data_IF_962219232282
#
_entry.id   IF_962219232282
#
_cell.length_a   1.000
_cell.length_b   1.000
_cell.length_c   1.000
_cell.angle_alpha   90.00
_cell.angle_beta   90.00
_cell.angle_gamma   90.00
#
_symmetry.space_group_name_H-M   'P 1'
#
loop_
_entity.id
_entity.type
_entity.pdbx_description
1 polymer ?
#
# COMPACT_ATOMS: atom_id res chain seq x y z
N UNK A 1 -2.92 -6.31 -17.07
CA UNK A 1 -1.40 -6.28 -17.37
C UNK A 1 -0.68 -5.68 -16.09
N UNK A 2 0.36 -6.54 -16.15
CA UNK A 2 1.34 -6.12 -14.80
C UNK A 2 2.52 -5.27 -14.75
N UNK A 3 3.01 -4.36 -14.70
CA UNK A 3 4.78 -3.75 -14.44
C UNK A 3 5.29 -4.20 -12.90
N UNK A 4 6.01 -5.02 -13.41
CA UNK A 4 7.31 -5.03 -12.27
C UNK A 4 8.81 -4.50 -12.37
N UNK A 5 8.82 -3.89 -11.03
CA UNK A 5 10.47 -3.22 -10.93
C UNK A 5 11.14 -4.63 -10.34
N UNK A 6 12.27 -4.63 -11.15
CA UNK A 6 13.28 -5.18 -10.95
C UNK A 6 14.80 -4.99 -10.49
N UNK A 7 15.50 -5.86 -10.22
CA UNK A 7 17.17 -5.72 -10.32
C UNK A 7 17.38 -5.61 -11.67
N UNK A 8 17.28 -5.87 -12.92
CA UNK A 8 17.81 -6.27 -14.08
C UNK A 8 16.63 -5.13 -14.85
N UNK A 9 15.85 -4.07 -14.50
CA UNK A 9 14.93 -3.26 -15.16
C UNK A 9 13.66 -3.52 -15.06
N UNK A 10 12.72 -3.27 -16.10
CA UNK A 10 11.60 -3.59 -15.83
C UNK A 10 10.68 -4.34 -16.54
N UNK A 11 9.96 -5.44 -15.56
CA UNK A 11 8.89 -6.65 -16.83
C UNK A 11 7.88 -6.06 -16.70
N UNK A 12 6.96 -5.89 -17.87
CA UNK A 12 5.74 -6.67 -18.23
C UNK A 12 5.12 -7.93 -18.17
N UNK A 13 4.05 -7.97 -17.33
CA UNK A 13 3.40 -9.50 -17.48
C UNK A 13 2.02 -9.01 -18.27
N UNK A 14 1.94 -9.57 -19.27
CA UNK A 14 0.69 -9.52 -20.53
C UNK A 14 0.16 -10.92 -20.98
N UNK A 15 -0.95 -11.23 -20.64
CA UNK A 15 -1.57 -12.38 -20.89
C UNK A 15 -0.80 -13.91 -20.50
N UNK A 16 -0.09 -13.85 -19.64
CA UNK A 16 0.26 -14.77 -19.41
C UNK A 16 1.68 -14.85 -19.44
N UNK A 17 2.26 -13.73 -20.20
CA UNK A 17 3.71 -13.78 -20.86
C UNK A 17 4.87 -12.90 -20.11
N UNK A 18 5.51 -12.93 -19.57
CA UNK A 18 6.75 -11.21 -19.41
C UNK A 18 7.37 -11.50 -20.41
N UNK A 19 7.51 -10.15 -20.90
CA UNK A 19 8.73 -8.98 -21.03
C UNK A 19 9.71 -8.14 -21.06
N UNK A 20 10.48 -8.79 -20.72
CA UNK A 20 11.68 -7.69 -20.50
C UNK A 20 11.84 -6.15 -20.97
N UNK A 21 12.24 -4.85 -20.02
CA UNK A 21 11.80 -4.03 -20.78
C UNK A 21 13.00 -2.81 -20.14
N UNK A 22 14.52 -3.24 -20.24
CA UNK A 22 15.69 -2.56 -19.30
C UNK A 22 15.21 -1.33 -19.25
N UNK A 23 15.25 -1.14 -20.58
CA UNK A 23 15.64 0.62 -21.27
C UNK A 23 14.36 1.35 -21.23
N UNK A 24 13.53 0.81 -20.21
CA UNK A 24 12.22 1.50 -20.13
C UNK A 24 12.56 2.33 -18.20
N UNK A 25 12.75 3.87 -17.99
CA UNK A 25 12.93 4.00 -16.70
C UNK A 25 11.83 3.71 -15.78
N UNK A 26 11.68 3.34 -14.95
CA UNK A 26 10.51 3.05 -14.28
C UNK A 26 9.84 4.97 -13.65
N UNK A 27 11.02 6.07 -13.43
CA UNK A 27 9.60 7.39 -12.84
C UNK A 27 9.32 7.66 -14.60
N UNK A 28 9.58 7.47 -15.76
CA UNK A 28 9.19 7.90 -16.81
C UNK A 28 8.08 7.12 -17.38
N UNK A 29 7.65 5.76 -16.62
CA UNK A 29 6.72 5.02 -16.68
C UNK A 29 5.70 5.40 -16.19
N UNK A 30 5.69 5.70 -15.00
CA UNK A 30 4.62 6.12 -13.47
C UNK A 30 4.36 7.26 -13.66
N UNK A 31 4.56 8.40 -14.42
CA UNK A 31 4.41 9.63 -14.28
C UNK A 31 3.34 9.93 -16.07
N UNK A 32 3.17 8.41 -16.62
CA UNK A 32 2.60 8.33 -17.74
C UNK A 32 0.78 8.49 -17.50
N UNK A 33 -0.29 9.51 -17.97
CA UNK A 33 -1.38 8.86 -17.71
C UNK A 33 -1.68 7.98 -19.23
N UNK A 34 -1.12 7.48 -19.79
CA UNK A 34 -1.25 6.52 -21.12
C UNK A 34 -0.66 5.36 -20.72
N UNK A 35 -0.50 5.24 -19.30
CA UNK A 35 1.07 3.93 -19.43
C UNK A 35 0.24 2.57 -19.75
N UNK A 36 -0.75 2.00 -19.80
CA UNK A 36 -0.94 1.23 -20.47
C UNK A 36 -1.23 0.92 -22.03
N UNK A 37 -1.86 2.13 -22.28
CA UNK A 37 -1.27 2.16 -23.91
C UNK A 37 -0.45 1.95 -24.33
N UNK A 38 0.80 2.86 -23.75
CA UNK A 38 2.26 3.02 -23.95
C UNK A 38 2.86 1.42 -23.63
N UNK A 39 2.70 1.36 -22.78
CA UNK A 39 3.30 -0.42 -22.16
C UNK A 39 2.28 -1.90 -23.40
N UNK A 40 0.78 -1.35 -23.90
CA UNK A 40 0.46 -2.51 -24.74
C UNK A 40 1.46 -1.90 -26.22
N UNK A 41 2.05 -0.82 -26.56
CA UNK A 41 2.18 -0.66 -27.93
C UNK A 41 4.18 -1.10 -27.75
N UNK A 42 4.30 -1.14 -27.11
CA UNK A 42 5.89 -1.43 -26.82
C UNK A 42 5.75 -3.00 -26.58
N UNK A 43 4.96 -3.89 -26.19
CA UNK A 43 4.95 -5.58 -26.24
C UNK A 43 5.69 -5.63 -27.65
N UNK A 44 5.27 -4.98 -28.69
CA UNK A 44 5.78 -5.15 -29.96
C UNK A 44 7.62 -4.98 -30.61
N UNK A 45 8.17 -4.63 -29.41
CA UNK A 45 9.69 -4.09 -29.37
C UNK A 45 10.07 -4.71 -28.41
N UNK A 46 9.32 -5.59 -27.52
CA UNK A 46 9.97 -6.10 -25.85
C UNK A 46 10.69 -7.38 -26.18
N UNK A 47 11.56 -7.95 -25.59
CA UNK A 47 11.77 -9.26 -25.59
C UNK A 47 11.47 -9.79 -24.52
N UNK A 48 11.10 -11.77 -25.01
CA UNK A 48 10.34 -12.45 -23.67
C UNK A 48 11.40 -12.43 -22.58
N UNK A 49 11.02 -12.19 -21.38
CA UNK A 49 11.71 -12.18 -20.08
C UNK A 49 11.00 -13.96 -19.49
N UNK A 50 12.55 -14.17 -18.85
CA UNK A 50 11.91 -15.43 -18.23
C UNK A 50 11.53 -15.44 -17.14
N UNK A 51 10.55 -16.61 -16.18
CA UNK A 51 10.03 -16.29 -15.13
C UNK A 51 10.57 -16.12 -13.30
N UNK A 52 12.14 -16.34 -14.10
CA UNK A 52 13.26 -15.93 -12.83
C UNK A 52 13.80 -14.54 -12.59
N UNK A 53 12.98 -13.75 -13.82
CA UNK A 53 13.39 -12.16 -13.84
C UNK A 53 12.07 -12.06 -13.10
N UNK A 54 11.32 -12.03 -12.79
CA UNK A 54 10.03 -11.84 -11.74
C UNK A 54 10.25 -12.49 -10.32
N UNK A 55 11.35 -13.19 -9.83
CA UNK A 55 11.67 -13.88 -8.86
C UNK A 55 11.24 -12.89 -7.33
N UNK A 56 10.98 -13.37 -6.66
CA UNK A 56 10.84 -12.68 -5.34
C UNK A 56 12.40 -12.13 -5.10
N UNK A 57 13.21 -12.68 -5.44
CA UNK A 57 14.69 -12.32 -5.38
C UNK A 57 15.29 -10.95 -6.18
N UNK A 58 14.58 -10.65 -7.29
CA UNK A 58 15.02 -9.68 -8.08
C UNK A 58 13.82 -8.53 -7.87
N UNK A 59 12.86 -9.06 -7.58
CA UNK A 59 11.89 -7.91 -6.98
C UNK A 59 12.52 -6.94 -6.52
N UNK A 60 11.54 -5.38 -6.87
CA UNK A 60 12.03 -4.34 -5.83
C UNK A 60 10.60 -3.57 -5.79
N UNK A 61 10.67 -3.14 -4.64
CA UNK A 61 9.35 -1.67 -4.04
C UNK A 61 9.46 -1.05 -5.57
N UNK A 62 7.84 -0.96 -5.99
CA UNK A 62 7.26 -0.62 -7.68
C UNK A 62 7.00 0.84 -7.10
N UNK A 63 7.99 1.63 -6.53
CA UNK A 63 8.59 3.10 -6.52
C UNK A 63 9.39 3.83 -6.89
N UNK A 64 9.64 4.84 -7.39
CA UNK A 64 11.17 5.73 -7.70
C UNK A 64 10.81 7.03 -6.72
N UNK A 65 10.68 8.44 -7.43
CA UNK A 65 10.71 9.64 -6.72
C UNK A 65 9.15 10.01 -5.97
N UNK A 66 8.06 8.89 -6.28
CA UNK A 66 7.21 9.26 -5.55
C UNK A 66 7.33 9.30 -4.26
N UNK A 67 6.33 10.10 -3.32
CA UNK A 67 5.50 10.42 -2.12
C UNK A 67 4.59 9.11 -2.00
N UNK A 68 4.80 8.87 -0.64
CA UNK A 68 3.73 7.76 -0.49
C UNK A 68 2.67 8.24 0.82
N UNK A 69 1.51 8.51 0.75
CA UNK A 69 0.36 9.17 1.66
C UNK A 69 -0.94 7.99 2.19
N UNK A 70 -1.39 8.39 2.54
CA UNK A 70 -2.43 7.53 3.51
C UNK A 70 -4.04 8.15 3.70
N UNK A 71 -4.63 7.55 3.61
CA UNK A 71 -5.96 7.68 4.05
C UNK A 71 -6.52 6.97 5.34
N UNK A 72 -6.71 7.69 6.26
CA UNK A 72 -7.35 7.01 7.58
C UNK A 72 -8.85 6.90 7.68
N UNK A 73 -9.21 5.89 8.20
CA UNK A 73 -11.05 5.99 9.10
C UNK A 73 -11.71 5.58 7.39
N UNK A 74 -10.99 4.90 6.59
CA UNK A 74 -11.91 4.71 5.64
C UNK A 74 -13.31 3.53 5.36
N UNK A 75 -12.85 2.69 6.53
CA UNK A 75 -13.69 1.44 6.27
C UNK A 75 -14.45 1.70 7.90
N UNK A 76 -15.46 0.85 8.13
CA UNK A 76 -16.17 0.57 8.95
C UNK A 76 -15.34 -0.11 10.22
N UNK A 77 -14.89 -1.13 10.27
CA UNK A 77 -14.05 -1.39 10.98
C UNK A 77 -13.06 -0.70 11.95
N UNK A 78 -12.20 0.23 10.68
CA UNK A 78 -10.72 1.16 11.08
C UNK A 78 -11.37 1.91 11.43
N UNK A 79 -12.59 2.83 11.77
CA UNK A 79 -13.20 3.33 12.41
C UNK A 79 -13.33 3.16 14.18
N UNK A 80 -14.54 1.90 14.21
CA UNK A 80 -14.64 1.16 14.95
C UNK A 80 -12.94 0.89 16.23
N UNK A 81 -12.34 0.53 15.58
CA UNK A 81 -10.78 0.19 15.98
C UNK A 81 -10.15 1.71 16.43
N UNK A 82 -10.20 2.44 15.99
CA UNK A 82 -9.34 4.13 16.31
C UNK A 82 -10.07 4.63 17.24
N UNK A 83 -11.59 4.28 17.58
CA UNK A 83 -12.79 5.07 18.57
C UNK A 83 -12.19 4.13 19.87
N UNK A 84 -12.30 2.44 20.03
CA UNK A 84 -11.49 1.72 20.81
C UNK A 84 -10.55 2.07 21.73
N UNK A 85 -9.55 2.31 20.83
CA UNK A 85 -8.32 3.01 21.23
C UNK A 85 -8.23 4.32 21.36
N UNK A 86 -9.13 5.16 21.12
CA UNK A 86 -9.00 6.79 21.67
C UNK A 86 -9.64 6.81 22.65
N UNK A 87 -10.16 6.12 23.07
CA UNK A 87 -11.73 5.72 24.51
C UNK A 87 -10.61 6.75 25.54
N UNK A 88 -9.78 6.35 25.95
CA UNK A 88 -8.79 6.63 27.27
C UNK A 88 -8.16 8.05 26.87
N UNK A 89 -7.92 8.79 25.71
CA UNK A 89 -7.57 9.89 25.53
C UNK A 89 -8.39 10.66 24.91
N UNK A 90 -9.49 10.43 25.04
CA UNK A 90 -10.78 11.26 24.47
C UNK A 90 -11.21 11.68 23.47
N UNK A 91 -10.10 11.01 22.12
CA UNK A 91 -10.18 10.74 21.03
C UNK A 91 -11.60 10.26 20.34
N UNK A 92 -12.20 9.06 21.05
CA UNK A 92 -13.04 8.66 19.73
C UNK A 92 -14.32 9.64 18.99
N UNK A 93 -14.54 10.69 19.43
CA UNK A 93 -15.71 11.15 18.63
C UNK A 93 -14.96 12.02 17.23
N UNK A 94 -13.64 12.14 17.64
CA UNK A 94 -12.87 12.54 16.11
C UNK A 94 -13.09 11.32 14.98
N UNK A 95 -12.40 10.49 15.35
CA UNK A 95 -12.94 9.50 14.29
C UNK A 95 -14.01 9.46 13.72
N UNK A 96 -15.09 9.00 14.75
CA UNK A 96 -16.58 9.30 14.11
C UNK A 96 -17.13 10.20 13.65
N UNK A 97 -16.54 11.74 13.92
CA UNK A 97 -16.45 12.50 12.96
C UNK A 97 -16.03 12.86 11.41
N UNK A 98 -14.73 12.10 11.59
CA UNK A 98 -13.76 12.07 10.06
C UNK A 98 -14.62 10.90 9.47
N UNK A 99 -15.40 9.92 9.38
CA UNK A 99 -15.94 8.66 8.83
C UNK A 99 -16.85 9.66 8.73
N UNK A 100 -17.26 10.14 8.99
CA UNK A 100 -18.92 11.38 8.44
C UNK A 100 -18.74 11.85 7.83
N UNK A 101 -17.71 12.79 8.14
CA UNK A 101 -17.56 14.66 7.26
C UNK A 101 -17.47 13.87 5.74
N UNK A 102 -17.25 15.11 4.28
CA UNK A 102 -16.88 15.03 3.38
C UNK A 102 -15.51 14.76 3.21
N UNK A 103 -14.33 16.10 4.09
CA UNK A 103 -13.63 15.43 4.09
C UNK A 103 -13.07 14.30 5.05
N UNK A 104 -11.61 13.47 3.89
CA UNK A 104 -11.22 12.48 4.09
C UNK A 104 -10.17 12.84 5.56
N UNK A 105 -9.34 11.80 6.42
CA UNK A 105 -7.97 11.80 7.00
C UNK A 105 -7.65 11.36 5.88
N UNK A 106 -6.09 12.27 5.40
CA UNK A 106 -4.99 11.88 4.66
C UNK A 106 -3.86 12.67 5.64
N UNK A 107 -2.83 12.07 5.50
CA UNK A 107 -1.76 11.38 5.86
C UNK A 107 -0.56 10.97 4.93
N UNK A 108 1.06 11.89 5.37
CA UNK A 108 1.90 11.55 4.71
C UNK A 108 2.55 10.48 5.48
N UNK A 109 2.86 9.08 4.44
CA UNK A 109 3.18 8.04 4.99
C UNK A 109 4.71 7.85 5.02
N UNK A 110 5.23 8.02 3.61
CA UNK A 110 6.90 8.05 3.34
C UNK A 110 6.81 8.43 2.35
N UNK A 111 8.56 8.68 2.39
CA UNK A 111 9.66 9.08 1.54
C UNK A 111 9.82 7.96 0.36
N UNK A 112 10.26 7.60 -0.84
CA UNK A 112 10.75 6.34 -1.36
C UNK A 112 11.87 5.48 -0.38
N UNK A 113 12.45 6.37 0.09
CA UNK A 113 14.02 5.48 1.02
C UNK A 113 13.29 4.40 2.36
N UNK A 114 11.97 4.76 2.27
CA UNK A 114 11.42 4.12 3.93
C UNK A 114 10.44 3.07 3.18
N UNK A 115 10.10 2.63 2.29
CA UNK A 115 9.31 2.11 1.52
C UNK A 115 10.24 0.41 0.92
N UNK A 116 9.88 -0.37 1.54
CA UNK A 116 10.39 -1.96 1.24
C UNK A 116 9.59 -2.80 0.18
N UNK A 117 10.19 -3.14 -0.53
CA UNK A 117 9.91 -4.24 -1.61
C UNK A 117 9.59 -5.14 -0.84
N UNK A 118 9.09 -6.33 -1.84
CA UNK A 118 8.91 -7.79 -1.52
C UNK A 118 9.61 -8.24 -1.24
N UNK A 119 9.98 -9.43 0.18
CA UNK A 119 10.87 -9.99 0.63
C UNK A 119 11.82 -9.24 1.45
N UNK A 120 11.97 -8.05 1.38
CA UNK A 120 12.06 -6.94 2.41
C UNK A 120 11.82 -7.18 3.95
N UNK A 121 12.77 -6.23 4.61
CA UNK A 121 12.23 -6.53 5.96
C UNK A 121 11.48 -5.02 6.59
N UNK A 122 10.07 -5.20 6.96
CA UNK A 122 9.62 -4.16 7.68
C UNK A 122 10.16 -3.73 8.95
N UNK A 123 9.90 -2.43 9.62
CA UNK A 123 10.18 -2.51 11.25
C UNK A 123 9.14 -1.85 12.03
N UNK A 124 9.08 -2.53 13.19
CA UNK A 124 8.29 -2.32 14.21
C UNK A 124 9.46 -0.78 14.90
N UNK A 125 8.74 0.03 15.62
CA UNK A 125 9.27 0.97 16.62
C UNK A 125 10.29 0.67 17.83
N UNK A 126 10.92 0.82 17.94
CA UNK A 126 12.14 0.80 19.21
C UNK A 126 11.23 0.88 20.34
N UNK A 127 10.30 2.32 20.37
CA UNK A 127 10.00 2.89 21.51
C UNK A 127 8.29 2.50 21.47
N UNK A 128 7.63 1.77 20.84
CA UNK A 128 6.51 1.17 20.91
C UNK A 128 6.05 0.00 21.13
N UNK A 129 4.63 -0.41 21.78
CA UNK A 129 4.79 -1.70 22.69
C UNK A 129 3.60 -2.43 21.95
N UNK A 130 2.62 -1.71 20.77
CA UNK A 130 1.45 -2.49 20.47
C UNK A 130 1.65 -2.10 19.02
N UNK A 131 2.08 -3.21 17.99
CA UNK A 131 2.43 -2.44 16.10
C UNK A 131 1.83 -3.45 15.36
N UNK A 132 1.00 -3.15 14.35
CA UNK A 132 0.40 -3.97 13.51
C UNK A 132 0.26 -3.84 12.19
N UNK A 133 0.39 -4.71 11.05
CA UNK A 133 0.15 -4.19 9.70
C UNK A 133 -1.36 -3.81 9.01
N UNK A 134 -1.59 -3.02 8.68
CA UNK A 134 -2.32 -2.42 7.78
C UNK A 134 -2.17 -3.03 6.28
N UNK A 135 -2.86 -3.73 5.72
CA UNK A 135 -3.14 -4.10 4.84
C UNK A 135 -3.92 -3.62 3.92
N UNK A 136 -3.30 -2.82 2.96
CA UNK A 136 -4.23 -1.61 2.04
C UNK A 136 -4.08 -2.23 0.74
N UNK A 137 -5.10 -1.64 -0.25
CA UNK A 137 -5.29 -0.96 -1.63
C UNK A 137 -4.56 -0.05 -1.71
N UNK A 138 -3.27 0.37 -2.85
CA UNK A 138 -2.61 1.39 -3.15
C UNK A 138 -2.77 1.62 -4.34
N UNK A 139 -3.38 3.14 -4.81
CA UNK A 139 -3.27 3.99 -6.01
C UNK A 139 -2.05 4.34 -6.05
N UNK A 140 -1.78 4.35 -7.62
CA UNK A 140 -1.05 4.81 -8.47
C UNK A 140 -1.49 6.23 -8.89
N UNK A 141 -0.97 7.59 -8.43
CA UNK A 141 -1.83 8.17 -9.53
C UNK A 141 -0.63 9.39 -10.37
N UNK A 142 -0.62 9.37 -11.12
CA UNK A 142 -0.04 10.53 -12.24
C UNK A 142 0.41 12.14 -11.82
N UNK A 143 0.93 12.96 -12.21
CA UNK A 143 1.18 14.42 -12.02
C UNK A 143 -0.08 15.11 -12.52
N UNK A 144 -0.95 14.39 -13.46
CA UNK A 144 -2.12 14.64 -13.61
C UNK A 144 -3.64 14.32 -12.69
N UNK A 145 -3.43 13.58 -11.75
CA UNK A 145 -4.66 13.59 -10.75
C UNK A 145 -5.29 12.66 -11.20
N UNK A 146 -4.33 11.73 -12.37
CA UNK A 146 -5.41 10.06 -12.69
C UNK A 146 -4.85 9.03 -11.80
N UNK A 147 -5.35 8.11 -11.55
CA UNK A 147 -5.22 6.75 -10.99
C UNK A 147 -5.07 5.75 -12.13
N UNK A 148 -3.41 5.48 -12.69
CA UNK A 148 -3.01 4.11 -13.43
C UNK A 148 -2.58 3.45 -13.05
N UNK A 149 -2.62 2.82 -12.16
CA UNK A 149 -2.37 1.66 -11.52
C UNK A 149 -2.82 1.36 -9.45
N UNK A 150 -2.73 0.28 -9.47
CA UNK A 150 -2.81 -0.47 -8.32
C UNK A 150 -1.52 -1.48 -7.55
N UNK A 151 -1.18 -1.15 -6.58
CA UNK A 151 -0.24 -2.27 -6.48
C UNK A 151 -0.93 -2.74 -4.74
N UNK A 152 -0.78 -3.56 -3.61
CA UNK A 152 -0.37 -3.96 -2.26
C UNK A 152 0.22 -3.29 -1.32
N UNK A 153 -0.41 -2.73 -0.59
CA UNK A 153 0.28 -1.90 0.59
C UNK A 153 0.37 -2.26 2.27
N UNK A 154 1.51 -1.90 2.73
CA UNK A 154 1.16 -2.00 4.07
C UNK A 154 1.44 -1.09 5.21
N UNK A 155 0.69 -0.30 5.75
CA UNK A 155 0.95 0.77 6.19
C UNK A 155 1.70 0.27 7.78
N UNK A 156 2.56 -0.18 8.17
CA UNK A 156 2.95 -0.35 9.20
C UNK A 156 2.53 0.66 10.31
N UNK A 157 1.95 0.65 11.46
CA UNK A 157 1.50 1.07 12.71
C UNK A 157 2.05 1.22 13.85
N UNK A 158 2.06 1.82 14.64
CA UNK A 158 2.17 1.85 15.97
C UNK A 158 1.26 2.46 16.97
N UNK A 159 -0.21 1.70 17.06
CA UNK A 159 -0.91 1.41 17.62
C UNK A 159 -1.13 2.28 18.58
N UNK A 160 -0.24 1.99 19.91
CA UNK A 160 -0.27 2.88 21.28
C UNK A 160 0.36 3.89 21.10
N UNK A 161 1.25 4.55 20.33
CA UNK A 161 1.22 6.04 19.72
C UNK A 161 0.50 6.33 19.20
N UNK A 162 -0.11 5.91 18.38
CA UNK A 162 -1.53 6.52 17.43
C UNK A 162 -2.65 6.77 18.42
N UNK A 163 -2.81 5.78 19.73
CA UNK A 163 -4.03 5.88 20.36
C UNK A 163 -3.41 7.00 21.35
N UNK A 164 -2.51 7.23 21.83
CA UNK A 164 -1.83 7.86 23.16
C UNK A 164 -2.25 9.27 22.47
N UNK A 165 -2.28 9.97 21.44
CA UNK A 165 -2.72 11.21 20.92
C UNK A 165 -2.81 11.62 19.68
N UNK A 166 -3.55 11.44 19.12
CA UNK A 166 -4.27 12.37 17.30
C UNK A 166 -3.13 12.39 16.83
N UNK A 167 -2.28 13.65 17.52
CA UNK A 167 -1.15 14.75 17.33
C UNK A 167 0.31 13.95 17.22
N UNK A 168 0.45 12.58 17.79
CA UNK A 168 1.71 11.84 17.27
C UNK A 168 1.55 10.65 16.34
N UNK A 169 0.12 11.27 15.53
CA UNK A 169 -0.14 10.49 14.73
C UNK A 169 1.32 10.62 13.31
N UNK A 170 2.02 11.24 13.12
CA UNK A 170 3.12 11.20 12.55
C UNK A 170 4.07 10.41 13.22
N UNK A 171 4.68 10.26 14.21
CA UNK A 171 5.75 9.10 14.57
C UNK A 171 5.12 7.66 14.35
N UNK A 172 3.67 7.56 14.84
CA UNK A 172 3.23 6.56 14.90
C UNK A 172 3.14 6.06 13.18
N UNK A 173 3.12 6.76 12.40
CA UNK A 173 3.35 5.89 10.52
C UNK A 173 4.86 6.29 10.38
N UNK A 174 4.94 7.02 10.23
CA UNK A 174 6.56 7.54 9.24
C UNK A 174 7.93 7.68 10.47
N UNK A 175 8.36 6.60 10.32
CA UNK A 175 9.91 5.81 10.29
C UNK A 175 10.25 5.06 9.57
N UNK A 176 11.74 4.43 9.69
CA UNK A 176 12.35 3.57 8.65
C UNK A 176 11.63 2.35 8.37
N UNK A 177 11.41 1.86 7.30
CA UNK A 177 11.00 0.86 6.80
C UNK A 177 9.46 0.32 7.88
N UNK A 178 8.77 1.23 7.77
CA UNK A 178 7.46 1.60 7.86
C UNK A 178 6.04 1.52 7.25
N UNK A 179 6.77 1.90 5.95
CA UNK A 179 5.80 1.14 4.43
C UNK A 179 6.36 0.19 3.55
N UNK A 180 5.70 -0.89 3.01
CA UNK A 180 5.89 -1.72 2.16
C UNK A 180 4.88 -1.18 0.91
N UNK A 181 5.32 -1.85 -0.07
CA UNK A 181 4.97 -1.91 -1.50
C UNK A 181 4.90 -3.17 -2.10
N UNK A 182 4.45 -3.97 -2.57
CA UNK A 182 4.41 -4.36 -4.14
C UNK A 182 3.46 -5.61 -4.11
N UNK A 183 3.95 -7.31 -4.90
CA UNK A 183 4.66 -7.20 -5.73
C UNK A 183 5.14 -6.55 -7.12
N UNK A 184 4.00 -5.71 -7.71
CA UNK A 184 4.25 -5.00 -8.70
C UNK A 184 3.11 -4.01 -9.32
N UNK A 185 3.12 -3.08 -10.30
CA UNK A 185 1.92 -2.61 -10.61
C UNK A 185 0.98 -2.86 -11.38
N UNK A 186 -0.31 -3.13 -11.10
CA UNK A 186 -1.51 -3.46 -11.92
C UNK A 186 -1.78 -2.53 -12.53
N UNK A 187 -1.49 -2.43 -13.79
CA UNK A 187 -1.69 -0.88 -14.73
C UNK A 187 -2.91 -1.34 -14.97
N UNK A 188 -3.97 -0.23 -14.79
CA UNK A 188 -5.02 -0.20 -14.90
C UNK A 188 -5.93 1.52 -14.38
N UNK A 189 -6.24 1.97 -15.26
CA UNK A 189 -7.04 3.31 -15.04
C UNK A 189 -8.84 2.90 -14.22
N UNK A 190 -9.16 1.76 -14.81
CA UNK A 190 -10.65 1.38 -14.57
C UNK A 190 -10.28 0.70 -13.03
N UNK A 191 -11.40 1.02 -12.18
CA UNK A 191 -12.17 0.91 -10.91
C UNK A 191 -11.74 -0.78 -10.78
N UNK A 192 -11.15 -1.31 -9.46
CA UNK A 192 -10.82 -2.91 -9.36
C UNK A 192 -12.46 -3.22 -9.11
N UNK A 193 -12.76 -4.31 -8.87
CA UNK A 193 -14.22 -4.63 -8.93
C UNK A 193 -14.52 -4.66 -7.05
N UNK A 194 -15.88 -4.38 -6.74
CA UNK A 194 -16.39 -4.29 -5.35
C UNK A 194 -15.48 -5.68 -4.22
N UNK A 195 -15.94 -6.50 -5.42
CA UNK A 195 -15.54 -7.98 -5.04
C UNK A 195 -14.21 -8.03 -4.66
N UNK A 196 -13.36 -7.63 -4.82
CA UNK A 196 -11.97 -7.55 -4.55
C UNK A 196 -11.36 -7.85 -3.90
N UNK A 197 -11.02 -8.96 -3.17
CA UNK A 197 -10.60 -9.43 -1.75
C UNK A 197 -9.20 -9.23 -1.71
N UNK A 198 -9.30 -8.45 -0.03
CA UNK A 198 -7.85 -8.36 0.40
C UNK A 198 -7.79 -9.20 1.54
N UNK A 199 -6.55 -9.85 1.91
CA UNK A 199 -6.28 -11.11 3.05
C UNK A 199 -4.92 -10.83 3.38
N UNK A 200 -5.08 -10.82 4.76
CA UNK A 200 -3.31 -10.53 5.50
C UNK A 200 -3.56 -12.01 6.43
N UNK A 201 -2.72 -12.63 6.26
CA UNK A 201 -2.12 -13.63 7.17
C UNK A 201 -0.45 -13.25 7.24
N UNK A 202 -0.51 -13.70 8.94
CA UNK A 202 1.17 -13.55 9.66
C UNK A 202 1.22 -14.63 10.57
N UNK A 203 1.80 -14.96 10.26
CA UNK A 203 3.11 -16.44 10.66
C UNK A 203 4.43 -15.96 11.60
N UNK A 204 4.40 -16.84 12.94
CA UNK A 204 5.26 -16.77 13.87
C UNK A 204 5.97 -17.61 13.58
N UNK A 205 7.63 -18.18 13.65
CA UNK A 205 7.82 -19.24 13.41
C UNK A 205 7.20 -20.32 12.40
N UNK A 206 6.93 -20.19 11.65
CA UNK A 206 5.76 -20.62 10.68
C UNK A 206 4.40 -21.51 11.52
N UNK A 207 3.84 -20.90 12.36
CA UNK A 207 2.81 -21.46 12.89
C UNK A 207 1.94 -19.88 12.77
N UNK A 208 0.70 -19.71 12.19
CA UNK A 208 -0.14 -18.74 11.67
C UNK A 208 -0.75 -18.09 13.26
N UNK A 209 -0.59 -16.72 13.32
CA UNK A 209 -0.85 -16.49 14.29
C UNK A 209 -2.38 -15.38 14.38
N UNK A 210 -2.29 -14.78 12.72
CA UNK A 210 -3.21 -14.09 12.58
C UNK A 210 -3.63 -14.32 10.83
N UNK A 211 -4.80 -14.32 11.05
CA UNK A 211 -5.46 -14.53 9.71
C UNK A 211 -7.05 -13.37 9.52
N UNK A 212 -6.96 -12.87 8.65
CA UNK A 212 -7.95 -11.70 8.61
C UNK A 212 -8.28 -11.67 6.78
N UNK A 213 -9.42 -10.83 6.11
CA UNK A 213 -9.90 -10.66 5.16
C UNK A 213 -10.92 -9.86 5.02
N UNK A 214 -10.88 -8.64 4.22
CA UNK A 214 -11.95 -8.01 3.78
C UNK A 214 -12.41 -7.81 2.02
N UNK A 215 -13.30 -7.04 2.00
CA UNK A 215 -13.25 -6.72 0.45
C UNK A 215 -13.82 -5.35 0.06
N UNK A 216 -13.49 -4.44 -1.06
CA UNK A 216 -13.30 -3.20 -1.51
C UNK A 216 -15.09 -2.78 -1.38
N UNK A 217 -15.74 -3.84 -1.28
CA UNK A 217 -17.24 -3.25 -0.56
C UNK A 217 -17.47 -2.82 0.93
N UNK A 218 -16.22 -3.36 1.41
CA UNK A 218 -16.33 -2.19 2.39
C UNK A 218 -15.28 -1.20 2.65
N UNK A 219 -15.17 -0.64 1.72
CA UNK A 219 -14.30 0.83 1.45
C UNK A 219 -15.08 1.64 1.37
N UNK A 220 -15.72 2.45 2.24
CA UNK A 220 -16.93 3.48 2.50
C UNK A 220 -16.49 4.94 1.13
N UNK A 221 -15.44 5.29 1.38
CA UNK A 221 -14.56 6.16 0.14
C UNK A 221 -13.94 5.66 -1.21
N UNK A 222 -14.74 6.22 -1.99
CA UNK A 222 -14.20 5.98 -3.38
C UNK A 222 -12.61 6.65 -3.67
N UNK A 223 -11.83 5.87 -4.01
CA UNK A 223 -10.32 6.27 -3.88
C UNK A 223 -10.10 7.60 -4.85
N UNK A 224 -10.94 7.69 -5.79
CA UNK A 224 -10.76 9.23 -6.72
C UNK A 224 -11.02 9.90 -6.06
N UNK A 225 -12.17 9.82 -4.81
CA UNK A 225 -12.70 11.50 -3.87
C UNK A 225 -11.25 11.25 -2.82
N UNK A 226 -10.50 10.41 -2.38
CA UNK A 226 -9.63 11.10 -2.04
C UNK A 226 -8.26 11.29 -2.79
N UNK A 227 -7.88 10.95 -3.85
CA UNK A 227 -7.26 11.70 -4.70
C UNK A 227 -7.63 13.11 -5.12
N UNK A 228 -8.79 13.35 -5.40
CA UNK A 228 -9.64 14.99 -5.31
C UNK A 228 -8.85 15.40 -4.21
N UNK A 229 -9.06 15.33 -3.11
CA UNK A 229 -8.61 15.91 -1.76
C UNK A 229 -6.75 16.12 -1.73
N UNK A 230 -6.43 15.12 -2.13
CA UNK A 230 -4.88 14.91 -2.02
C UNK A 230 -3.93 15.95 -2.33
N UNK A 231 -4.95 15.86 -4.08
CA UNK A 231 -4.12 16.66 -4.78
C UNK A 231 -4.63 18.37 -4.79
N UNK A 232 -5.70 18.49 -3.77
CA UNK A 232 -6.55 19.87 -3.93
C UNK A 232 -5.24 21.07 -3.33
N UNK A 233 -5.09 21.79 -3.80
CA UNK A 233 -3.89 22.92 -3.62
C UNK A 233 -2.26 22.42 -3.52
N UNK A 234 -2.57 20.93 -3.94
CA UNK A 234 -0.61 20.27 -3.86
C UNK A 234 -0.77 19.80 -5.19
N UNK A 235 0.52 19.44 -5.21
CA UNK A 235 1.14 19.23 -6.56
C UNK A 235 2.43 18.01 -6.27
N UNK A 236 2.41 16.32 -7.56
CA UNK A 236 3.18 15.70 -7.17
C UNK A 236 3.49 15.73 -8.53
N UNK A 237 4.78 16.28 -8.84
CA UNK A 237 5.69 16.49 -9.66
C UNK A 237 5.92 14.50 -10.40
N UNK A 238 6.27 13.59 -9.72
CA UNK A 238 6.62 12.54 -10.44
C UNK A 238 5.67 11.43 -9.98
N UNK A 239 4.15 12.70 -9.83
CA UNK A 239 3.04 11.02 -9.40
C UNK A 239 2.92 10.81 -7.83
N UNK A 240 2.05 10.04 -7.06
CA UNK A 240 2.45 9.72 -5.66
C UNK A 240 1.58 8.65 -5.45
N UNK A 241 1.91 7.50 -4.75
CA UNK A 241 0.92 6.58 -4.18
C UNK A 241 0.17 7.17 -2.89
N UNK A 242 -0.85 6.69 -2.77
CA UNK A 242 -1.80 6.87 -1.85
C UNK A 242 -2.74 5.02 -1.73
N UNK A 243 -2.43 4.72 -0.22
CA UNK A 243 -2.72 3.90 0.42
C UNK A 243 -4.23 4.32 0.54
N UNK A 244 -5.50 3.42 0.69
CA UNK A 244 -6.65 3.47 1.05
C UNK A 244 -7.50 3.50 2.06
N UNK A 245 -6.59 2.96 3.51
CA UNK A 245 -6.96 2.46 4.83
C UNK A 245 -7.35 0.91 4.26
N UNK A 246 -7.39 0.46 5.65
CA UNK A 246 -7.30 -0.73 5.96
C UNK A 246 -8.97 -0.93 6.60
N UNK A 247 -9.58 -2.59 6.05
CA UNK A 247 -10.90 -3.06 6.75
C UNK A 247 -10.22 -4.21 7.35
N UNK A 248 -9.01 -4.54 7.87
CA UNK A 248 -8.61 -5.95 8.69
C UNK A 248 -7.48 -5.41 9.62
N UNK A 249 -8.19 -5.30 10.66
CA UNK A 249 -7.34 -5.06 12.37
C UNK A 249 -7.12 -6.23 13.23
N UNK A 250 -6.37 -6.90 13.55
CA UNK A 250 -5.99 -7.33 14.47
C UNK A 250 -6.45 -7.01 15.99
N UNK A 251 -6.56 -8.25 16.98
CA UNK A 251 -7.45 -7.99 18.42
C UNK A 251 -6.15 -7.12 18.88
N UNK A 252 -6.62 -5.68 19.57
CA UNK A 252 -5.75 -5.40 20.87
C UNK A 252 -4.66 -6.30 21.10
N UNK A 253 -4.75 -8.21 22.06
CA UNK A 253 -4.54 -8.50 22.37
C UNK A 253 -3.16 -8.89 20.98
N UNK A 254 -2.73 -8.97 20.03
CA UNK A 254 -1.86 -9.06 19.22
C UNK A 254 -0.62 -8.07 19.08
N UNK A 255 0.19 -8.21 18.65
CA UNK A 255 1.19 -6.85 18.78
C UNK A 255 2.47 -8.13 17.77
N UNK A 256 2.38 -7.52 16.41
CA UNK A 256 3.85 -8.14 15.65
C UNK A 256 5.05 -8.15 16.38
N UNK A 257 5.98 -9.16 16.37
CA UNK A 257 7.28 -9.25 16.88
C UNK A 257 8.45 -9.62 15.93
N UNK A 258 9.57 -9.71 16.37
CA UNK A 258 10.68 -9.79 15.37
C UNK A 258 10.77 -10.92 14.92
N UNK A 259 10.73 -11.21 13.71
CA UNK A 259 10.86 -12.11 12.27
C UNK A 259 9.34 -13.26 12.14
N UNK A 260 8.27 -12.15 12.59
CA UNK A 260 6.97 -11.98 12.14
C UNK A 260 7.03 -12.03 9.95
N UNK A 261 6.48 -12.91 9.93
CA UNK A 261 6.11 -13.03 8.70
C UNK A 261 4.84 -12.41 7.91
N UNK A 262 4.83 -11.36 7.04
CA UNK A 262 3.82 -10.46 6.70
C UNK A 262 3.74 -10.68 5.47
N UNK A 263 2.32 -11.62 5.13
CA UNK A 263 1.63 -11.73 3.51
C UNK A 263 0.09 -11.06 3.42
N UNK A 264 0.26 -10.34 2.48
CA UNK A 264 -0.98 -9.37 2.02
C UNK A 264 -1.34 -9.76 0.43
N UNK A 265 -2.20 -10.29 0.45
CA UNK A 265 -2.78 -10.45 -0.60
C UNK A 265 -3.57 -9.69 -1.39
N UNK A 266 -3.80 -9.24 -2.64
CA UNK A 266 -5.33 -8.57 -3.16
C UNK A 266 -5.27 -9.42 -4.82
N UNK A 267 -6.63 -9.93 -4.20
CA UNK A 267 -6.93 -10.42 -6.13
C UNK A 267 -6.32 -9.37 -7.11
N UNK A 268 -5.80 -10.42 -8.27
CA UNK A 268 -5.58 -9.69 -9.26
C UNK A 268 -4.18 -9.14 -9.43
N UNK A 269 -3.71 -8.64 -8.13
CA UNK A 269 -2.72 -7.93 -8.32
C UNK A 269 -1.56 -9.22 -7.96
N UNK A 270 -1.44 -9.62 -6.64
CA UNK A 270 -0.70 -10.94 -5.58
C UNK A 270 -0.62 -10.66 -4.44
N UNK A 271 0.68 -10.97 -4.04
CA UNK A 271 0.60 -11.09 -2.61
C UNK A 271 2.53 -10.23 -2.66
N UNK A 272 2.16 -9.44 -1.53
CA UNK A 272 3.16 -8.82 -0.91
C UNK A 272 4.06 -9.03 0.19
N UNK A 273 4.81 -9.96 0.35
CA UNK A 273 5.24 -10.94 1.86
C UNK A 273 6.73 -10.12 2.02
N UNK A 274 6.33 -9.80 3.86
CA UNK A 274 7.64 -9.22 4.76
C UNK A 274 8.08 -9.66 5.70
N UNK A 275 9.21 -9.56 6.04
CA UNK A 275 9.32 -10.14 7.49
C UNK A 275 9.54 -8.86 8.22
N UNK A 276 9.18 -8.87 9.85
CA UNK A 276 9.49 -8.20 10.66
C UNK A 276 11.19 -8.00 11.08
N UNK A 277 11.58 -7.11 10.89
CA UNK A 277 13.14 -6.85 11.28
C UNK A 277 13.78 -5.74 11.24
#
# INVERSE_FOLDING_TARGET
MKLYKTKLGCVVEYEGRCYSAPDLPWTDLVCRDDLGEFLQRSLRTLTIAGSADISSNNLLAPIGAQEVWAAGVTYHRSRDARMEESEVAGGGDFYDRVYHADRPELFFKATPHRVVGPGGKVAIRSDAKWSVPEPELAVLVSPKKKIIGYTVGNDMSSRDIEGENPLYLPQAKVYDRSCALGPCLLVSSARLPHSTQIRLEIRRSGDEVFAGSTTLTELKRDPQTLVDYLYRDNSFPNGCYLLTGTGIVPPDTFTLAAGDEIRITIDGIGTLANVVG
#
